data_IF_334335605931
#
_entry.id   IF_334335605931
#
_cell.length_a   1.000
_cell.length_b   1.000
_cell.length_c   1.000
_cell.angle_alpha   90.00
_cell.angle_beta   90.00
_cell.angle_gamma   90.00
#
_symmetry.space_group_name_H-M   'P 1'
#
loop_
_entity.id
_entity.type
_entity.pdbx_description
1 polymer ?
#
# COMPACT_ATOMS: atom_id res chain seq x y z
N UNK A 1 -10.85 22.62 14.82
CA UNK A 1 -11.77 21.47 14.12
C UNK A 1 -11.70 20.41 15.25
N UNK A 2 -12.75 19.90 15.47
CA UNK A 2 -12.66 19.16 16.68
C UNK A 2 -12.80 17.24 16.03
N UNK A 3 -12.91 17.16 15.29
CA UNK A 3 -13.33 15.89 14.27
C UNK A 3 -12.12 15.02 14.09
N UNK A 4 -11.56 15.44 13.76
CA UNK A 4 -9.82 14.54 13.37
C UNK A 4 -9.58 14.26 14.81
N UNK A 5 -8.72 14.76 15.64
CA UNK A 5 -8.54 14.38 17.10
C UNK A 5 -9.02 13.24 17.00
N UNK A 6 -10.53 13.69 17.49
CA UNK A 6 -11.26 12.45 18.51
C UNK A 6 -10.88 10.98 17.76
N UNK A 7 -10.59 10.67 16.25
CA UNK A 7 -10.74 9.24 15.74
C UNK A 7 -9.34 8.94 16.06
N UNK A 8 -8.01 9.92 16.20
CA UNK A 8 -6.93 8.98 16.97
C UNK A 8 -6.91 9.21 18.41
N UNK A 9 -7.54 9.93 18.47
CA UNK A 9 -7.00 9.83 20.03
C UNK A 9 -8.04 8.19 20.74
N UNK A 10 -9.14 8.45 19.75
CA UNK A 10 -10.05 6.79 20.44
C UNK A 10 -9.20 5.81 20.01
N UNK A 11 -8.43 5.50 18.57
CA UNK A 11 -7.62 4.66 18.16
C UNK A 11 -6.89 4.26 19.20
N UNK A 12 -5.81 5.09 19.56
CA UNK A 12 -5.01 5.31 20.67
C UNK A 12 -5.50 4.74 21.72
N UNK A 13 -6.51 4.89 22.35
CA UNK A 13 -7.11 4.55 23.85
C UNK A 13 -7.18 3.11 23.27
N UNK A 14 -7.81 2.87 22.16
CA UNK A 14 -8.02 1.22 22.04
C UNK A 14 -6.89 0.40 21.52
N UNK A 15 -6.01 0.36 21.25
CA UNK A 15 -4.70 -0.10 20.78
C UNK A 15 -3.76 -0.27 22.20
N UNK A 16 -4.01 0.45 23.47
CA UNK A 16 -3.70 0.07 24.63
C UNK A 16 -4.32 -0.75 25.49
N UNK A 17 -5.47 -1.02 24.93
CA UNK A 17 -6.64 -1.81 26.11
C UNK A 17 -5.96 -3.23 26.27
N UNK A 18 -5.83 -3.57 27.56
CA UNK A 18 -5.21 -5.13 27.72
C UNK A 18 -6.05 -6.10 26.87
N UNK A 19 -7.47 -5.80 27.04
CA UNK A 19 -7.92 -6.88 25.77
C UNK A 19 -7.74 -7.31 24.02
N UNK A 20 -6.41 -6.37 23.18
CA UNK A 20 -5.95 -6.11 22.40
C UNK A 20 -4.61 -6.64 22.46
N UNK A 21 -4.18 -6.93 23.49
CA UNK A 21 -2.66 -7.72 23.80
C UNK A 21 -2.24 -8.28 22.76
N UNK A 22 -3.12 -9.63 22.79
CA UNK A 22 -2.88 -10.75 22.19
C UNK A 22 -2.74 -10.05 20.51
N UNK A 23 -3.56 -9.52 19.82
CA UNK A 23 -3.86 -8.62 18.60
C UNK A 23 -2.38 -8.03 18.35
N UNK A 24 -2.14 -7.12 19.23
CA UNK A 24 -0.84 -5.99 19.07
C UNK A 24 0.80 -7.07 19.09
N UNK A 25 0.69 -7.99 19.61
CA UNK A 25 1.78 -9.32 19.87
C UNK A 25 1.54 -9.83 18.20
N UNK A 26 0.56 -10.23 17.71
CA UNK A 26 0.32 -10.61 16.52
C UNK A 26 0.81 -9.60 15.35
N UNK A 27 0.31 -8.83 15.45
CA UNK A 27 0.74 -7.60 14.83
C UNK A 27 2.18 -6.90 14.67
N UNK A 28 2.65 -6.66 15.98
CA UNK A 28 4.60 -6.63 16.05
C UNK A 28 5.02 -8.06 15.09
N UNK A 29 4.93 -9.17 15.03
CA UNK A 29 5.42 -10.42 14.83
C UNK A 29 5.51 -10.11 13.13
N UNK A 30 4.14 -9.75 12.49
CA UNK A 30 4.06 -9.36 11.13
C UNK A 30 4.55 -8.73 10.72
N UNK A 31 4.89 -7.31 11.36
CA UNK A 31 5.86 -6.27 11.21
C UNK A 31 7.46 -6.72 11.29
N UNK A 32 7.79 -7.24 12.48
CA UNK A 32 8.74 -7.62 12.46
C UNK A 32 9.41 -8.57 11.20
N UNK A 33 8.48 -9.60 11.18
CA UNK A 33 8.99 -10.94 10.02
C UNK A 33 9.48 -9.80 8.47
N UNK A 34 8.68 -8.61 8.53
CA UNK A 34 8.57 -7.76 6.88
C UNK A 34 9.44 -7.07 6.88
N UNK A 35 9.03 -6.08 7.60
CA UNK A 35 9.52 -4.36 7.34
C UNK A 35 11.13 -4.50 7.53
N UNK A 36 11.87 -4.93 8.27
CA UNK A 36 13.41 -5.04 8.35
C UNK A 36 14.23 -5.27 7.66
N UNK A 37 13.78 -6.21 6.20
CA UNK A 37 13.88 -6.29 4.93
C UNK A 37 13.01 -5.90 3.65
N UNK A 38 12.42 -4.38 4.06
CA UNK A 38 11.55 -4.01 3.05
C UNK A 38 12.20 -3.81 1.74
N UNK A 39 12.26 -3.75 0.42
CA UNK A 39 12.91 -3.15 -0.51
C UNK A 39 11.50 -3.39 -1.61
N UNK A 40 11.35 -2.32 -2.31
CA UNK A 40 11.03 -2.36 -3.25
C UNK A 40 11.97 -1.90 -4.37
N UNK A 41 11.28 -1.45 -5.52
CA UNK A 41 12.01 -0.65 -6.88
C UNK A 41 10.60 -0.11 -7.51
N UNK A 42 10.61 0.82 -8.05
CA UNK A 42 10.01 1.49 -9.62
C UNK A 42 10.41 0.62 -10.49
N UNK A 43 11.60 0.09 -10.99
CA UNK A 43 11.30 -0.68 -12.41
C UNK A 43 10.34 -1.79 -12.26
N UNK A 44 9.75 -2.28 -11.47
CA UNK A 44 8.93 -3.73 -11.14
C UNK A 44 7.31 -2.81 -11.28
N UNK A 45 7.19 -3.75 -12.29
CA UNK A 45 5.58 -3.79 -12.46
C UNK A 45 4.69 -4.37 -11.75
N UNK A 46 3.67 -3.63 -11.79
CA UNK A 46 2.32 -4.52 -11.02
C UNK A 46 1.51 -4.93 -11.44
N UNK A 47 0.99 -5.54 -11.63
CA UNK A 47 0.04 -6.43 -12.31
C UNK A 47 -1.41 -6.90 -11.75
N UNK A 48 -2.57 -7.02 -12.00
CA UNK A 48 -4.00 -7.23 -11.86
C UNK A 48 -3.91 -8.36 -10.64
N UNK A 49 -4.29 -8.37 -9.34
CA UNK A 49 -4.37 -10.02 -8.32
C UNK A 49 -5.60 -10.84 -8.97
N UNK A 50 -6.27 -10.41 -10.03
CA UNK A 50 -6.65 -11.22 -10.21
C UNK A 50 -6.45 -12.92 -11.16
N UNK A 51 -5.10 -12.00 -11.47
CA UNK A 51 -5.02 -13.02 -12.43
C UNK A 51 -3.31 -14.03 -12.12
N UNK A 52 -3.41 -14.15 -10.11
CA UNK A 52 -3.08 -15.13 -9.71
C UNK A 52 -3.52 -16.58 -9.11
N UNK A 53 -4.10 -17.13 -9.85
CA UNK A 53 -4.74 -18.43 -10.55
C UNK A 53 -4.07 -19.43 -11.09
N UNK A 54 -4.23 -20.51 -10.93
CA UNK A 54 -3.99 -21.66 -12.28
C UNK A 54 -5.01 -21.42 -12.69
N UNK A 55 -4.83 -21.76 -13.64
CA UNK A 55 -5.11 -22.30 -15.45
C UNK A 55 -5.97 -23.50 -15.48
N UNK A 56 -5.37 -24.37 -14.96
CA UNK A 56 -5.82 -25.93 -15.10
C UNK A 56 -7.11 -26.56 -13.87
N UNK A 57 -7.35 -25.31 -12.86
CA UNK A 57 -7.76 -26.04 -11.53
C UNK A 57 -8.29 -25.02 -10.84
N UNK A 58 -8.00 -23.66 -10.97
CA UNK A 58 -8.54 -22.67 -10.62
C UNK A 58 -8.44 -22.33 -9.29
N UNK A 59 -7.11 -23.03 -8.67
CA UNK A 59 -6.80 -22.73 -7.56
C UNK A 59 -5.92 -21.31 -7.36
N UNK A 60 -5.83 -20.99 -5.83
CA UNK A 60 -4.90 -19.97 -5.93
C UNK A 60 -3.41 -20.24 -6.20
N UNK A 61 -2.53 -19.23 -6.41
CA UNK A 61 -1.17 -19.36 -6.46
C UNK A 61 -0.86 -18.73 -4.93
N UNK A 62 0.19 -19.46 -4.12
CA UNK A 62 0.96 -19.22 -2.87
C UNK A 62 1.65 -17.72 -3.06
N UNK A 63 1.70 -17.02 -2.04
CA UNK A 63 2.13 -15.73 -2.28
C UNK A 63 3.10 -16.15 -0.88
N UNK A 64 4.39 -16.35 -1.50
CA UNK A 64 5.95 -16.47 -0.86
C UNK A 64 6.35 -15.33 -1.05
N UNK A 65 6.78 -14.63 -0.11
CA UNK A 65 7.96 -13.28 -0.07
C UNK A 65 9.49 -13.52 -0.36
N UNK A 66 9.56 -14.99 -0.53
CA UNK A 66 11.04 -15.63 -0.61
C UNK A 66 11.20 -15.90 -1.80
N UNK A 67 9.81 -15.90 -3.35
CA UNK A 67 9.98 -16.59 -3.81
C UNK A 67 8.92 -15.82 -5.17
N UNK A 68 9.73 -14.21 -5.51
CA UNK A 68 9.26 -13.56 -6.32
C UNK A 68 8.98 -13.76 -7.89
N UNK A 69 9.88 -15.06 -8.25
CA UNK A 69 9.47 -15.59 -9.66
C UNK A 69 8.97 -17.14 -9.72
N UNK A 70 8.16 -17.35 -8.47
CA UNK A 70 8.19 -19.15 -8.53
C UNK A 70 6.66 -19.14 -7.57
N UNK A 71 5.56 -19.09 -8.16
CA UNK A 71 4.05 -19.32 -8.11
C UNK A 71 3.65 -20.55 -8.11
N UNK A 72 3.38 -21.31 -6.67
CA UNK A 72 2.85 -22.43 -6.48
C UNK A 72 1.55 -22.13 -6.57
N UNK A 73 0.50 -23.33 -7.28
CA UNK A 73 -0.81 -23.32 -7.34
C UNK A 73 -1.06 -24.40 -5.86
N UNK A 74 -1.69 -23.83 -4.69
CA UNK A 74 -2.19 -24.71 -3.56
C UNK A 74 -2.70 -25.87 -3.57
N UNK A 75 -3.51 -26.36 -4.69
CA UNK A 75 -4.06 -27.11 -5.11
C UNK A 75 -3.40 -28.41 -6.20
N UNK A 76 -3.26 -28.05 -6.98
CA UNK A 76 -2.52 -29.24 -8.05
C UNK A 76 -0.67 -28.98 -7.61
N UNK A 77 -0.10 -28.24 -7.09
CA UNK A 77 1.33 -27.52 -7.19
C UNK A 77 1.87 -27.55 -8.28
N UNK A 78 1.00 -26.95 -9.76
CA UNK A 78 2.40 -26.58 -10.71
C UNK A 78 2.59 -24.86 -10.41
N UNK A 79 3.59 -25.05 -10.85
CA UNK A 79 4.50 -24.07 -10.68
C UNK A 79 4.65 -23.09 -11.82
N UNK A 80 4.13 -21.20 -11.81
CA UNK A 80 4.17 -20.06 -12.44
C UNK A 80 5.79 -19.51 -12.50
N UNK A 81 5.96 -19.27 -13.43
CA UNK A 81 7.46 -18.33 -13.39
C UNK A 81 7.37 -17.66 -14.54
N UNK A 82 6.48 -16.10 -14.99
CA UNK A 82 6.25 -15.60 -15.68
C UNK A 82 6.08 -14.36 -15.53
N UNK A 83 6.36 -12.98 -16.34
CA UNK A 83 6.31 -11.93 -15.87
C UNK A 83 4.53 -11.18 -15.34
N UNK A 84 3.38 -12.07 -15.53
CA UNK A 84 2.23 -11.63 -15.01
C UNK A 84 1.89 -12.32 -13.69
N UNK A 85 2.47 -13.47 -12.99
CA UNK A 85 2.49 -13.68 -11.58
C UNK A 85 3.88 -13.05 -11.15
N UNK A 86 4.35 -12.72 -11.34
CA UNK A 86 5.98 -12.06 -10.85
C UNK A 86 5.33 -10.39 -10.85
N UNK A 87 4.47 -9.81 -11.42
CA UNK A 87 3.92 -8.62 -11.22
C UNK A 87 2.34 -8.60 -10.75
N UNK A 88 2.17 -9.42 -10.24
CA UNK A 88 1.11 -9.83 -9.47
C UNK A 88 1.59 -10.14 -7.74
N UNK A 89 3.07 -11.08 -8.09
CA UNK A 89 3.68 -10.84 -6.95
C UNK A 89 3.76 -9.35 -6.13
N UNK A 90 4.38 -8.22 -7.26
CA UNK A 90 4.39 -7.22 -6.95
C UNK A 90 3.86 -6.42 -6.34
N UNK A 91 2.23 -6.82 -6.66
CA UNK A 91 1.05 -5.96 -6.33
C UNK A 91 0.61 -6.12 -4.79
N UNK A 92 1.11 -7.53 -4.80
CA UNK A 92 0.43 -7.85 -3.50
C UNK A 92 1.83 -7.67 -2.15
N UNK A 93 3.22 -7.70 -2.31
CA UNK A 93 3.99 -7.30 -2.02
C UNK A 93 4.15 -6.11 -1.66
N UNK A 94 3.76 -4.63 -2.41
CA UNK A 94 3.65 -3.14 -2.05
C UNK A 94 2.08 -3.55 -0.84
N UNK A 95 1.34 -3.98 -1.49
CA UNK A 95 0.44 -3.82 -0.89
C UNK A 95 0.48 -4.26 0.49
N UNK A 96 1.18 -5.26 1.04
CA UNK A 96 1.44 -5.81 2.29
C UNK A 96 2.35 -4.60 2.99
N UNK A 97 3.72 -3.91 2.57
CA UNK A 97 4.30 -3.39 2.99
C UNK A 97 3.62 -1.94 3.44
N UNK A 98 2.56 -1.21 2.34
CA UNK A 98 1.87 -0.29 2.83
C UNK A 98 0.57 -0.85 4.47
N UNK A 99 0.37 -1.75 4.24
CA UNK A 99 -0.68 -2.67 5.27
C UNK A 99 0.26 -2.47 6.50
N UNK A 100 1.86 -3.09 6.67
CA UNK A 100 2.53 -3.18 7.93
C UNK A 100 2.94 -1.88 8.23
N UNK A 101 3.16 -1.01 7.12
CA UNK A 101 3.13 0.08 7.52
C UNK A 101 2.51 1.48 8.65
N UNK A 102 1.23 0.89 8.50
CA UNK A 102 -0.08 1.00 8.98
C UNK A 102 0.20 0.55 10.36
N UNK A 103 -0.11 -0.90 10.03
CA UNK A 103 0.21 -1.82 11.34
C UNK A 103 1.25 -1.55 12.55
N UNK A 104 2.35 -1.03 12.23
CA UNK A 104 3.20 -0.82 12.82
C UNK A 104 3.84 0.60 13.32
N UNK A 105 2.58 1.65 12.40
CA UNK A 105 2.51 3.11 13.55
C UNK A 105 1.33 2.46 14.73
N UNK A 106 0.59 1.55 14.68
CA UNK A 106 -0.32 1.13 15.37
C UNK A 106 0.72 0.26 16.67
N UNK A 107 1.15 -0.40 16.29
CA UNK A 107 2.22 -0.87 17.23
C UNK A 107 3.09 -0.25 18.07
N UNK A 108 3.88 0.70 17.48
CA UNK A 108 4.17 1.56 17.82
C UNK A 108 3.54 2.81 19.33
N UNK A 109 2.21 3.11 18.60
CA UNK A 109 1.07 3.93 19.94
C UNK A 109 0.95 2.65 20.98
N UNK A 110 0.93 1.66 20.68
CA UNK A 110 0.59 0.52 22.08
C UNK A 110 1.66 -0.10 22.74
N UNK A 111 3.10 0.21 22.39
CA UNK A 111 3.88 -0.16 22.69
C UNK A 111 5.06 0.64 23.82
N UNK A 112 5.39 1.90 22.80
CA UNK A 112 6.29 3.11 22.63
C UNK A 112 7.72 2.62 22.08
N UNK A 113 7.49 1.42 21.53
CA UNK A 113 8.80 1.06 20.79
C UNK A 113 9.16 1.61 19.33
N UNK A 114 10.05 2.89 19.29
CA UNK A 114 9.98 4.09 18.20
C UNK A 114 10.73 3.05 17.21
N UNK A 115 11.01 2.07 16.92
CA UNK A 115 11.54 1.54 16.06
C UNK A 115 9.93 1.12 14.98
N UNK A 116 8.85 0.58 15.37
CA UNK A 116 8.28 0.55 14.72
C UNK A 116 7.54 2.00 14.33
N UNK A 117 7.55 2.62 14.92
CA UNK A 117 7.18 4.45 13.84
C UNK A 117 8.21 4.60 12.49
N UNK A 118 9.94 4.10 13.18
CA UNK A 118 10.78 4.20 12.20
C UNK A 118 10.48 3.69 10.60
N UNK A 119 9.89 2.18 11.20
CA UNK A 119 9.53 1.05 9.99
C UNK A 119 8.68 1.96 8.81
N UNK A 120 7.62 2.34 9.55
CA UNK A 120 6.03 3.14 9.46
C UNK A 120 7.10 4.32 8.00
N UNK A 121 7.70 5.05 8.80
CA UNK A 121 7.93 5.92 8.02
C UNK A 121 9.27 5.59 6.84
N UNK A 122 9.95 4.51 7.09
CA UNK A 122 11.01 4.09 5.84
C UNK A 122 10.13 3.51 4.62
N UNK A 123 8.93 3.09 4.59
CA UNK A 123 7.72 2.71 3.80
C UNK A 123 7.61 4.15 3.21
N UNK A 124 6.70 4.65 3.82
CA UNK A 124 6.51 6.09 3.31
C UNK A 124 7.51 6.86 2.54
N UNK A 125 8.79 7.04 3.26
CA UNK A 125 9.85 7.54 2.51
C UNK A 125 10.44 7.52 0.99
N UNK A 126 10.38 5.87 0.99
CA UNK A 126 10.68 5.12 -0.21
C UNK A 126 9.67 5.71 -0.97
N UNK A 127 8.36 5.12 -0.80
CA UNK A 127 7.23 5.79 -2.10
C UNK A 127 7.46 7.18 -2.20
N UNK A 128 7.51 8.08 -1.39
CA UNK A 128 7.92 9.37 -1.42
C UNK A 128 8.81 9.95 -2.09
N UNK A 129 9.91 9.42 -1.81
CA UNK A 129 11.08 9.20 -2.87
C UNK A 129 11.24 9.04 -4.02
N UNK A 130 10.10 7.75 -4.53
CA UNK A 130 10.32 6.97 -6.09
C UNK A 130 9.44 6.97 -6.75
N UNK A 131 8.29 7.48 -5.99
CA UNK A 131 6.59 7.85 -6.97
C UNK A 131 6.86 8.40 -8.15
N UNK A 132 7.48 9.44 -8.05
CA UNK A 132 7.49 9.56 -9.64
C UNK A 132 8.51 9.33 -10.49
N UNK A 133 8.72 7.83 -10.48
CA UNK A 133 9.55 7.03 -11.09
C UNK A 133 8.87 5.46 -11.36
N UNK A 134 7.89 5.73 -10.81
CA UNK A 134 6.98 4.32 -11.38
C UNK A 134 5.79 4.49 -12.37
N UNK A 135 5.82 3.79 -13.34
CA UNK A 135 5.15 3.79 -14.82
C UNK A 135 3.94 3.90 -14.25
N UNK A 136 3.24 4.71 -15.20
CA UNK A 136 1.42 4.57 -14.90
C UNK A 136 0.98 3.53 -16.13
N UNK A 137 0.37 2.94 -15.71
CA UNK A 137 0.06 1.66 -16.51
C UNK A 137 -1.09 1.20 -16.13
N UNK A 138 -2.06 0.59 -17.03
CA UNK A 138 -3.58 0.34 -16.62
C UNK A 138 -3.42 -1.15 -16.26
N UNK A 139 -4.66 -1.99 -15.63
CA UNK A 139 -4.66 -3.33 -15.42
C UNK A 139 -4.63 -4.68 -16.46
N UNK A 140 -4.49 -4.13 -17.73
CA UNK A 140 -3.79 -4.56 -19.08
C UNK A 140 -2.86 -4.21 -19.32
N UNK A 141 -1.23 -3.70 -18.37
CA UNK A 141 -0.35 -3.23 -18.60
C UNK A 141 -0.46 -2.56 -19.51
N UNK A 142 -1.15 -2.13 -20.23
CA UNK A 142 -0.70 -0.74 -21.08
C UNK A 142 -0.15 0.19 -20.20
N UNK A 143 0.82 0.82 -20.71
CA UNK A 143 1.47 2.14 -20.33
C UNK A 143 1.14 3.41 -20.95
N UNK A 144 1.49 4.76 -20.21
CA UNK A 144 0.90 5.36 -20.92
C UNK A 144 2.18 6.78 -20.52
N UNK A 145 2.24 7.92 -21.19
CA UNK A 145 2.98 8.59 -21.02
C UNK A 145 3.26 9.98 -20.66
N UNK A 146 1.43 10.20 -20.04
CA UNK A 146 2.01 10.82 -19.72
C UNK A 146 -0.01 11.06 -18.63
N UNK A 147 -0.09 11.88 -17.94
CA UNK A 147 -1.60 12.25 -17.28
C UNK A 147 -2.58 12.75 -18.14
N UNK A 148 -2.47 13.39 -18.86
CA UNK A 148 -3.23 13.64 -20.41
C UNK A 148 -3.47 12.17 -21.26
N UNK A 149 -2.61 11.69 -21.07
CA UNK A 149 -2.77 10.53 -22.23
C UNK A 149 -3.57 9.07 -21.31
N UNK A 150 -3.36 9.43 -20.67
CA UNK A 150 -4.35 8.02 -18.91
C UNK A 150 -5.18 7.87 -19.55
N UNK A 151 -6.16 6.73 -19.75
CA UNK A 151 -7.21 6.56 -19.73
C UNK A 151 -7.35 5.84 -17.94
N UNK A 152 -8.90 6.29 -18.08
CA UNK A 152 -10.10 5.87 -16.19
C UNK A 152 -9.05 4.46 -16.12
N UNK A 153 -9.00 3.88 -14.59
CA UNK A 153 -8.72 2.95 -14.00
C UNK A 153 -6.92 2.94 -14.00
N UNK A 154 -6.15 3.59 -14.49
CA UNK A 154 -5.17 4.05 -14.09
C UNK A 154 -4.65 3.59 -13.05
N UNK A 155 -2.91 3.43 -12.73
CA UNK A 155 -2.36 3.52 -11.35
C UNK A 155 -0.99 3.56 -12.01
N UNK A 156 0.02 3.70 -10.93
CA UNK A 156 1.48 3.79 -11.00
C UNK A 156 1.91 2.51 -10.39
N UNK A 157 2.78 2.98 -8.99
CA UNK A 157 3.04 1.77 -8.06
C UNK A 157 1.97 0.69 -8.37
N UNK A 158 0.64 0.68 -8.22
CA UNK A 158 -0.50 0.11 -8.52
C UNK A 158 -1.05 -0.42 -9.58
N UNK A 159 -1.74 -1.42 -10.20
CA UNK A 159 -2.20 -1.72 -10.97
C UNK A 159 -3.38 -0.90 -11.58
N UNK A 160 -4.09 -0.42 -11.12
CA UNK A 160 -5.00 0.25 -11.15
C UNK A 160 -5.95 1.61 -10.18
N UNK A 161 -6.20 2.10 -10.11
CA UNK A 161 -6.58 3.62 -9.31
C UNK A 161 -7.43 3.46 -8.35
N UNK A 162 -8.23 2.53 -8.10
CA UNK A 162 -8.66 1.51 -7.14
C UNK A 162 -7.77 1.19 -6.22
N UNK A 163 -7.00 0.65 -6.22
CA UNK A 163 -5.83 0.10 -5.49
C UNK A 163 -4.63 1.31 -5.05
N UNK A 164 -4.45 2.39 -6.21
CA UNK A 164 -3.51 3.65 -5.81
C UNK A 164 -4.34 4.40 -4.76
N UNK A 165 -5.59 4.37 -4.87
CA UNK A 165 -6.75 5.33 -3.83
C UNK A 165 -6.40 4.74 -2.60
N UNK A 166 -6.94 3.04 -2.20
CA UNK A 166 -6.27 2.15 -0.97
C UNK A 166 -5.03 2.56 -0.64
N UNK A 167 -4.06 2.57 -1.16
CA UNK A 167 -2.61 2.89 -0.84
C UNK A 167 -2.71 4.16 -0.22
N UNK A 168 -2.98 5.21 -1.06
CA UNK A 168 -3.29 6.47 -0.70
C UNK A 168 -3.77 7.23 0.63
N UNK A 169 -5.00 6.27 0.87
CA UNK A 169 -5.70 6.35 2.07
C UNK A 169 -5.15 5.81 3.00
N UNK A 170 -4.16 4.69 3.31
CA UNK A 170 -3.44 3.85 4.46
C UNK A 170 -2.46 4.45 4.65
N UNK A 171 -1.41 5.45 3.61
CA UNK A 171 -0.60 6.74 3.88
C UNK A 171 -1.04 7.41 4.27
N UNK A 172 -2.16 7.83 4.41
CA UNK A 172 -3.01 9.11 5.22
C UNK A 172 -3.13 8.87 7.01
N UNK A 173 -3.76 7.14 7.12
CA UNK A 173 -4.09 6.97 8.08
C UNK A 173 -2.85 6.88 9.10
N UNK A 174 -1.59 6.02 8.11
CA UNK A 174 -0.26 6.09 8.68
C UNK A 174 -0.05 6.99 9.55
N UNK A 175 -0.19 8.06 9.00
CA UNK A 175 0.56 10.01 9.00
C UNK A 175 -0.18 10.30 9.69
N UNK A 176 -1.98 10.23 9.72
CA UNK A 176 -2.24 11.12 11.19
C UNK A 176 -2.43 9.94 12.30
N UNK A 177 -1.89 8.78 12.50
CA UNK A 177 -1.58 8.15 13.68
C UNK A 177 0.03 8.66 14.53
N UNK A 178 0.36 9.22 13.34
CA UNK A 178 2.12 9.20 13.94
C UNK A 178 2.33 10.63 13.31
N UNK A 179 1.00 11.75 13.43
CA UNK A 179 1.29 13.38 13.07
C UNK A 179 2.06 14.16 13.86
N UNK A 180 1.68 13.57 15.99
CA UNK A 180 2.26 14.29 16.73
C UNK A 180 3.75 14.21 16.88
N UNK A 181 4.28 12.97 16.31
CA UNK A 181 5.91 13.36 16.26
C UNK A 181 6.16 13.60 15.10
N UNK A 182 5.83 13.85 14.35
CA UNK A 182 5.99 14.44 12.89
C UNK A 182 6.61 15.55 12.36
N UNK A 183 7.86 15.94 12.05
CA UNK A 183 8.10 17.61 11.57
C UNK A 183 7.56 18.06 10.35
N UNK A 184 6.99 19.14 10.90
CA UNK A 184 6.41 19.83 9.37
C UNK A 184 7.17 20.25 8.50
N UNK A 185 8.52 20.16 7.83
CA UNK A 185 8.77 19.92 7.09
C UNK A 185 8.78 18.71 6.25
N UNK A 186 8.78 17.72 6.85
CA UNK A 186 8.92 15.80 6.81
C UNK A 186 7.00 16.28 6.10
N UNK A 187 6.45 16.25 6.97
CA UNK A 187 5.42 16.47 6.22
C UNK A 187 4.95 17.01 4.91
N UNK A 188 5.40 18.27 5.05
CA UNK A 188 5.15 19.15 3.22
C UNK A 188 6.45 18.47 2.73
N UNK A 189 7.36 17.84 2.51
CA UNK A 189 7.74 16.98 1.58
C UNK A 189 7.11 15.62 1.20
N UNK A 190 6.80 15.15 2.10
CA UNK A 190 5.53 13.77 1.64
C UNK A 190 4.43 14.06 1.25
N UNK A 191 3.83 15.64 1.55
CA UNK A 191 2.43 16.03 0.66
C UNK A 191 3.51 16.60 -1.15
N UNK A 192 4.60 16.74 -0.50
CA UNK A 192 4.92 17.42 -2.15
C UNK A 192 5.09 16.49 -3.59
N UNK A 193 5.85 15.20 -2.38
CA UNK A 193 6.43 14.73 -3.20
C UNK A 193 5.60 12.94 -3.79
N UNK A 194 4.68 12.51 -3.08
CA UNK A 194 3.96 11.43 -2.71
C UNK A 194 2.04 11.89 -3.34
N UNK A 195 1.72 12.07 -2.24
CA UNK A 195 0.11 12.63 -2.33
C UNK A 195 -0.28 13.44 -3.69
N UNK A 196 1.04 15.02 -3.92
CA UNK A 196 0.27 15.70 -4.70
C UNK A 196 0.29 14.72 -6.44
N UNK A 197 1.08 13.80 -6.36
CA UNK A 197 1.50 12.96 -7.51
C UNK A 197 0.46 11.78 -7.57
N UNK A 198 -0.02 11.12 -6.39
CA UNK A 198 -1.02 10.09 -6.34
C UNK A 198 -2.56 11.47 -6.62
N UNK A 199 -2.49 12.27 -5.95
CA UNK A 199 -4.19 13.34 -5.92
C UNK A 199 -3.97 13.42 -7.77
N UNK A 200 -2.82 14.13 -8.36
CA UNK A 200 -3.24 14.17 -9.47
C UNK A 200 -3.60 12.73 -10.59
N UNK A 201 -2.83 12.04 -10.30
CA UNK A 201 -3.32 10.11 -10.60
C UNK A 201 -5.04 10.41 -10.10
N UNK A 202 -5.68 10.50 -9.33
CA UNK A 202 -6.83 9.79 -8.81
C UNK A 202 -7.81 11.21 -9.18
N UNK A 203 -7.83 12.18 -8.99
CA UNK A 203 -8.71 13.05 -9.51
C UNK A 203 -8.98 13.13 -10.64
N UNK A 204 -8.93 12.61 -12.33
CA UNK A 204 -10.01 12.41 -12.98
C UNK A 204 -10.20 11.38 -12.89
N UNK A 205 -10.02 10.35 -12.27
CA UNK A 205 -10.92 9.50 -12.24
C UNK A 205 -11.96 8.95 -11.13
N UNK A 206 -12.18 10.42 -10.61
CA UNK A 206 -12.88 10.25 -9.57
C UNK A 206 -14.67 11.01 -10.37
N UNK A 207 -15.00 10.98 -11.61
CA UNK A 207 -15.85 11.56 -12.21
C UNK A 207 -17.19 10.53 -12.62
N UNK A 208 -16.70 9.11 -12.71
CA UNK A 208 -17.86 8.70 -12.83
C UNK A 208 -18.57 7.38 -11.57
N UNK A 209 -20.28 6.65 -11.72
CA UNK A 209 -20.35 6.16 -10.58
C UNK A 209 -19.97 4.88 -10.69
N UNK A 210 -18.88 4.96 -10.06
CA UNK A 210 -18.44 3.70 -9.89
C UNK A 210 -17.23 3.49 -9.07
N UNK A 211 -16.85 2.13 -7.85
CA UNK A 211 -15.76 1.89 -7.02
C UNK A 211 -15.14 2.70 -6.76
N UNK A 212 -14.18 2.58 -8.13
CA UNK A 212 -12.82 3.44 -8.48
C UNK A 212 -13.00 5.04 -7.79
N UNK A 213 -14.16 5.16 -8.26
CA UNK A 213 -14.80 6.58 -7.97
C UNK A 213 -15.13 7.25 -6.93
N UNK A 214 -15.48 6.55 -5.84
CA UNK A 214 -15.73 6.35 -4.52
C UNK A 214 -14.27 6.04 -3.70
N UNK A 215 -13.74 5.08 -4.05
CA UNK A 215 -12.31 5.52 -3.75
C UNK A 215 -11.32 6.22 -3.99
N UNK A 216 -11.06 7.01 -5.09
CA UNK A 216 -10.42 7.89 -5.21
C UNK A 216 -10.77 9.61 -4.59
N UNK A 217 -12.19 9.61 -4.47
CA UNK A 217 -12.67 10.29 -3.82
C UNK A 217 -12.72 10.78 -2.20
N UNK A 218 -12.56 9.57 -1.85
CA UNK A 218 -12.22 9.30 -0.49
C UNK A 218 -10.74 9.46 -0.11
N UNK A 219 -9.78 9.18 -0.94
CA UNK A 219 -8.58 9.37 -1.01
C UNK A 219 -8.22 10.48 -1.14
N UNK A 220 -8.87 11.83 -1.70
CA UNK A 220 -8.50 13.41 -2.28
C UNK A 220 -9.47 14.16 -1.41
N UNK A 221 -10.30 13.67 -0.70
CA UNK A 221 -11.42 14.54 0.27
C UNK A 221 -10.98 14.54 1.93
#
# INVERSE_FOLDING_TARGET
EPTMNYVNDRFCELVQLPRNRQAILAMKKDVDDFLPSFCDSPAKLSRWGHHYFCDDDGGRLIFDLNSPHSHRCEICGKVYSNDVQDGVWVTFYRNRAVVLALVSAAVYKATGETKYRDYALQVIDFYAAHYHEFVLHNKENKIFDSYETMKWGCGKMMPQGLNEAIVAIRFIQTIEILRPELEQEWLENVHRKLFREMFRLLAPQAVEIHNISCWSLAAIG
#
